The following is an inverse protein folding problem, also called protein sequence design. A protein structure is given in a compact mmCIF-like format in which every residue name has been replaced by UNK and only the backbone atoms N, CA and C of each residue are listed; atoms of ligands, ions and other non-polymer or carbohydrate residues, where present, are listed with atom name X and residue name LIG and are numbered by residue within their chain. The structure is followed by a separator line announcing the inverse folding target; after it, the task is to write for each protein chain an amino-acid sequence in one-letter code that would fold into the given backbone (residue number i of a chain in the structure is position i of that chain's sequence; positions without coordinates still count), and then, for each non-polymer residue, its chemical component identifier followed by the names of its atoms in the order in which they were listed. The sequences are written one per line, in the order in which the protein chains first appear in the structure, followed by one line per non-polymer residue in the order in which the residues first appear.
data_IF_658547315650
#
_entry.id   IF_658547315650
#
_cell.length_a   1.000
_cell.length_b   1.000
_cell.length_c   1.000
_cell.angle_alpha   90.00
_cell.angle_beta   90.00
_cell.angle_gamma   90.00
#
_symmetry.space_group_name_H-M   'P 1'
#
loop_
_entity.id
_entity.type
_entity.pdbx_description
1 polymer ?
#
# COMPACT_ATOMS: atom_id res chain seq x y z
N UNK A 1 -18.53 -3.32 37.26
CA UNK A 1 -17.49 -3.48 36.06
C UNK A 1 -17.50 -2.74 34.78
N UNK A 2 -17.54 -1.86 33.92
CA UNK A 2 -18.13 -1.50 33.01
C UNK A 2 -16.81 -2.62 32.25
N UNK A 3 -16.87 -2.81 30.79
CA UNK A 3 -16.17 -3.43 30.32
C UNK A 3 -15.91 -1.98 29.30
N UNK A 4 -14.66 -1.32 29.66
CA UNK A 4 -14.22 -0.42 28.79
C UNK A 4 -14.51 -1.04 27.58
N UNK A 5 -14.97 -0.29 26.30
CA UNK A 5 -15.13 -1.02 24.86
C UNK A 5 -13.85 -0.62 24.51
N UNK A 6 -12.92 -1.37 25.04
CA UNK A 6 -11.70 -1.35 24.19
C UNK A 6 -11.63 -1.15 22.18
N UNK A 7 -11.62 -0.56 21.78
CA UNK A 7 -10.88 -0.40 20.02
C UNK A 7 -10.47 -1.72 20.06
N UNK A 8 -10.95 -2.20 18.80
CA UNK A 8 -10.13 -3.70 18.21
C UNK A 8 -9.16 -3.02 18.07
N UNK A 9 -7.66 -3.95 18.82
CA UNK A 9 -6.15 -3.52 18.69
C UNK A 9 -5.93 -3.07 17.31
N UNK A 10 -5.60 -2.15 16.96
CA UNK A 10 -4.71 -2.05 15.66
C UNK A 10 -3.07 -2.90 15.58
N UNK A 11 -3.12 -4.13 14.51
CA UNK A 11 -1.60 -4.14 14.83
C UNK A 11 -0.62 -3.35 15.02
N UNK A 12 0.46 -3.68 15.22
CA UNK A 12 1.84 -2.39 15.94
C UNK A 12 2.58 -2.27 14.26
N UNK A 13 2.05 -2.46 13.09
CA UNK A 13 2.56 -2.04 11.84
C UNK A 13 1.42 -2.14 10.93
N UNK A 14 0.30 -1.14 11.37
CA UNK A 14 -0.99 -0.82 10.75
C UNK A 14 -1.54 0.66 10.77
N UNK A 15 -1.84 0.98 9.47
CA UNK A 15 -2.47 2.53 10.00
C UNK A 15 -3.96 2.14 9.16
N UNK A 16 -5.12 2.84 10.10
CA UNK A 16 -5.95 3.09 9.78
C UNK A 16 -6.18 4.48 9.61
N UNK A 17 -7.56 4.54 8.10
CA UNK A 17 -8.10 5.53 8.07
C UNK A 17 -9.30 6.07 7.64
N UNK A 18 -10.09 7.06 7.80
CA UNK A 18 -11.61 6.65 8.22
C UNK A 18 -11.71 8.29 7.51
N UNK A 19 -12.35 8.69 6.64
CA UNK A 19 -12.95 9.81 5.68
C UNK A 19 -14.37 9.86 6.15
N UNK A 20 -14.57 10.68 6.68
CA UNK A 20 -16.32 11.37 7.06
C UNK A 20 -16.82 12.26 6.49
N UNK A 21 -17.97 12.09 5.46
CA UNK A 21 -18.84 13.44 5.29
C UNK A 21 -18.28 14.25 6.42
N UNK A 22 -18.39 15.44 5.91
CA UNK A 22 -18.61 16.62 7.12
C UNK A 22 -19.70 17.48 7.32
N UNK A 23 -20.53 17.40 6.11
CA UNK A 23 -22.06 18.16 6.52
C UNK A 23 -22.67 16.59 6.97
N UNK A 24 -23.48 16.19 8.05
CA UNK A 24 -24.47 15.08 8.54
C UNK A 24 -25.37 15.17 7.58
N UNK A 25 -26.25 15.78 6.90
CA UNK A 25 -27.63 15.72 6.51
C UNK A 25 -27.72 15.86 4.71
N UNK A 26 -26.51 15.66 3.66
CA UNK A 26 -26.88 15.49 2.42
C UNK A 26 -27.84 14.03 2.52
N UNK A 27 -28.95 14.41 1.54
CA UNK A 27 -29.84 12.63 1.30
C UNK A 27 -29.20 12.42 0.31
N UNK A 28 -28.44 11.46 0.32
CA UNK A 28 -27.77 10.01 -0.40
C UNK A 28 -26.29 9.96 0.27
N UNK A 29 -26.12 10.48 1.49
CA UNK A 29 -24.99 10.29 2.29
C UNK A 29 -23.69 8.58 1.57
N UNK A 30 -24.46 7.89 1.36
CA UNK A 30 -23.64 6.40 0.93
C UNK A 30 -23.94 6.36 -0.48
N UNK A 31 -24.43 6.80 -1.02
CA UNK A 31 -24.21 6.83 -2.70
C UNK A 31 -23.22 8.15 -2.93
N UNK A 32 -22.96 9.14 -2.12
CA UNK A 32 -22.21 9.88 -2.25
C UNK A 32 -20.60 9.68 -1.69
N UNK A 33 -20.63 8.94 -0.38
CA UNK A 33 -19.50 8.52 0.05
C UNK A 33 -18.65 7.37 -1.39
N UNK A 34 -19.57 6.42 -1.51
CA UNK A 34 -18.97 5.73 -2.55
C UNK A 34 -18.69 6.20 -3.93
N UNK A 35 -19.38 7.47 -4.30
CA UNK A 35 -18.99 7.73 -5.96
C UNK A 35 -17.43 8.52 -5.33
N UNK A 36 -17.42 9.23 -4.11
CA UNK A 36 -16.15 9.63 -3.25
C UNK A 36 -14.75 8.77 -3.79
N UNK A 37 -15.39 7.79 -3.03
CA UNK A 37 -14.30 6.62 -2.85
C UNK A 37 -13.80 6.30 -4.55
N UNK A 38 -14.46 5.86 -5.19
CA UNK A 38 -14.20 5.56 -7.34
C UNK A 38 -13.96 6.86 -7.66
N UNK A 39 -13.92 8.12 -7.21
CA UNK A 39 -13.16 9.69 -8.13
C UNK A 39 -12.17 9.31 -7.27
N UNK A 40 -11.89 9.24 -6.12
CA UNK A 40 -10.37 8.96 -5.68
C UNK A 40 -9.64 7.72 -6.20
N UNK A 41 -9.96 6.35 -6.29
CA UNK A 41 -8.95 5.41 -6.88
C UNK A 41 -9.14 5.92 -8.49
N UNK A 42 -9.47 6.33 -9.13
CA UNK A 42 -9.03 6.94 -10.41
C UNK A 42 -8.01 8.03 -10.83
N UNK A 43 -8.34 9.05 -9.60
CA UNK A 43 -7.53 10.43 -9.29
C UNK A 43 -6.34 10.01 -8.96
N UNK A 44 -6.23 8.92 -8.36
CA UNK A 44 -4.96 8.95 -7.38
C UNK A 44 -4.47 7.18 -8.00
N UNK A 45 -4.86 6.51 -8.97
CA UNK A 45 -4.50 5.27 -9.74
C UNK A 45 -2.91 5.69 -10.46
N UNK A 46 -2.62 6.76 -10.95
CA UNK A 46 -1.57 6.93 -11.57
C UNK A 46 -0.28 6.41 -10.58
N UNK A 47 -0.58 7.64 -8.75
CA UNK A 47 0.58 6.82 -7.79
C UNK A 47 0.63 5.84 -7.33
N UNK A 48 -0.97 5.38 -7.38
CA UNK A 48 -1.02 3.84 -6.35
C UNK A 48 -0.56 2.84 -7.25
N UNK A 49 -0.38 2.84 -8.69
CA UNK A 49 -0.62 1.60 -9.39
C UNK A 49 1.33 1.52 -9.90
N UNK A 50 1.54 2.40 -9.63
CA UNK A 50 3.62 3.07 -9.76
C UNK A 50 3.63 2.76 -8.27
N UNK A 51 3.14 2.80 -7.63
CA UNK A 51 3.48 2.44 -5.80
C UNK A 51 3.42 1.09 -5.66
N UNK A 52 4.67 0.13 -4.96
CA UNK A 52 5.00 -1.01 -4.85
C UNK A 52 4.99 -1.13 -3.35
N UNK A 53 3.81 -1.22 -2.56
CA UNK A 53 3.66 -1.90 -1.38
C UNK A 53 4.06 -2.54 -0.63
N UNK A 54 4.57 -2.52 0.48
CA UNK A 54 4.94 -3.31 1.36
C UNK A 54 4.22 -4.86 1.70
N UNK A 55 2.96 -4.73 2.73
CA UNK A 55 2.25 -5.74 2.80
C UNK A 55 1.49 -5.73 2.71
N UNK A 56 0.35 -4.52 2.42
CA UNK A 56 -0.98 -4.50 1.68
C UNK A 56 -1.16 -3.00 0.88
N UNK A 57 -1.85 -3.30 0.14
CA UNK A 57 -2.12 -1.79 -0.65
C UNK A 57 -2.66 -0.93 0.07
N UNK A 58 -3.33 0.42 -0.16
CA UNK A 58 -3.77 1.73 -0.03
C UNK A 58 -5.17 1.26 -0.71
N UNK A 59 -6.61 0.94 0.27
CA UNK A 59 -7.88 0.83 -0.02
C UNK A 59 -9.19 1.59 0.43
N UNK A 60 -9.24 2.32 -0.57
CA UNK A 60 -10.45 3.23 -0.15
C UNK A 60 -12.08 2.74 -0.08
N UNK A 61 -12.89 2.27 0.97
CA UNK A 61 -13.81 1.30 0.64
C UNK A 61 -14.80 2.11 1.25
N UNK A 62 -16.30 2.12 1.13
CA UNK A 62 -17.51 2.27 1.86
C UNK A 62 -17.81 1.46 3.32
N UNK A 63 -17.70 2.56 4.26
CA UNK A 63 -18.06 1.25 5.69
C UNK A 63 -19.05 1.97 6.14
N UNK A 64 -20.37 1.13 6.72
CA UNK A 64 -21.06 1.51 7.05
C UNK A 64 -21.79 2.02 8.03
N UNK A 65 -22.31 2.74 8.91
CA UNK A 65 -22.39 3.27 10.49
C UNK A 65 -22.14 2.13 11.40
N UNK A 66 -21.56 1.93 12.00
CA UNK A 66 -21.42 0.79 13.13
C UNK A 66 -20.96 1.72 14.46
N UNK A 67 -22.21 1.69 15.10
CA UNK A 67 -22.77 1.99 16.82
C UNK A 67 -22.25 3.90 16.32
N UNK A 68 -21.39 4.08 17.31
CA UNK A 68 -21.17 6.06 17.22
C UNK A 68 -20.64 6.19 16.13
N UNK A 69 -19.33 5.32 15.10
CA UNK A 69 -19.00 5.38 14.32
C UNK A 69 -19.92 5.91 13.28
N UNK A 70 -19.84 6.55 12.55
CA UNK A 70 -20.57 7.24 11.10
C UNK A 70 -20.15 6.39 10.04
N UNK A 71 -20.84 6.28 9.15
CA UNK A 71 -20.70 5.84 7.48
C UNK A 71 -19.58 6.72 7.03
N UNK A 72 -18.61 6.09 6.30
CA UNK A 72 -17.06 6.36 5.65
C UNK A 72 -16.82 5.64 5.11
N UNK A 73 -15.55 6.49 4.08
CA UNK A 73 -15.14 5.45 3.40
C UNK A 73 -13.37 5.60 3.89
N UNK A 74 -13.10 4.21 4.01
CA UNK A 74 -11.65 4.01 4.76
C UNK A 74 -10.66 2.98 4.29
N UNK A 75 -9.97 2.44 5.40
CA UNK A 75 -9.41 1.33 5.23
C UNK A 75 -8.11 1.02 6.25
N UNK A 76 -7.38 -0.01 6.55
CA UNK A 76 -6.40 -0.32 7.73
C UNK A 76 -5.64 -0.77 6.59
N UNK A 77 -4.27 -0.33 6.53
CA UNK A 77 -3.08 -0.75 5.62
C UNK A 77 -2.24 -1.56 6.75
N UNK A 78 -1.74 -2.67 6.59
CA UNK A 78 -0.45 -3.19 7.18
C UNK A 78 0.84 -2.30 6.64
N UNK A 79 1.52 -1.51 6.89
CA UNK A 79 2.64 -1.28 6.16
C UNK A 79 4.01 -1.85 6.82
N UNK A 80 3.87 -2.58 7.82
CA UNK A 80 5.07 -3.59 7.98
C UNK A 80 6.38 -2.98 8.49
N UNK A 81 7.41 -3.48 7.42
CA UNK A 81 8.59 -2.32 8.33
C UNK A 81 8.85 -1.29 7.23
N UNK A 82 8.28 -1.06 6.30
CA UNK A 82 7.91 0.00 5.00
C UNK A 82 7.40 1.58 6.21
N UNK A 83 7.50 2.46 6.82
CA UNK A 83 7.58 3.46 7.26
C UNK A 83 6.95 4.45 6.39
N UNK A 84 7.43 4.17 5.17
CA UNK A 84 7.48 5.24 4.06
C UNK A 84 5.94 4.76 3.55
N UNK A 85 5.33 3.87 3.95
CA UNK A 85 3.78 3.35 3.48
C UNK A 85 2.99 4.12 4.10
N UNK A 86 3.13 4.23 5.14
CA UNK A 86 2.15 4.96 6.43
C UNK A 86 1.90 6.28 5.92
N UNK A 87 3.61 7.04 5.30
CA UNK A 87 3.40 8.71 5.60
C UNK A 87 2.89 8.73 4.02
N UNK A 88 2.92 8.04 2.95
CA UNK A 88 2.35 7.83 1.64
C UNK A 88 0.78 8.28 1.88
N UNK A 89 0.04 7.26 2.84
CA UNK A 89 -1.00 7.21 3.19
C UNK A 89 -1.32 8.68 3.81
N UNK A 90 -0.69 8.95 4.68
CA UNK A 90 -1.07 10.76 5.12
C UNK A 90 -1.04 11.30 4.38
N UNK A 91 0.08 11.47 3.38
CA UNK A 91 0.17 12.50 2.29
C UNK A 91 -1.32 12.38 0.92
N UNK A 92 -1.81 10.93 0.64
CA UNK A 92 -2.52 10.35 -0.01
C UNK A 92 -4.13 11.15 0.92
N UNK A 93 -4.51 10.70 1.70
CA UNK A 93 -5.59 11.72 2.80
C UNK A 93 -5.68 12.74 2.61
N UNK A 94 -4.67 13.59 2.63
CA UNK A 94 -4.84 15.07 2.83
C UNK A 94 -4.94 15.20 1.48
N UNK A 95 -4.53 15.28 0.61
CA UNK A 95 -5.19 15.33 -1.53
C UNK A 95 -6.40 14.68 -1.28
N UNK A 96 -6.56 13.53 -0.75
CA UNK A 96 -8.21 13.05 -1.21
C UNK A 96 -8.99 14.47 -0.31
N UNK A 97 -8.97 15.04 0.78
CA UNK A 97 -9.35 16.13 1.71
C UNK A 97 -9.60 17.47 1.00
N UNK A 98 -8.26 17.51 0.38
CA UNK A 98 -8.15 18.64 -1.00
C UNK A 98 -9.54 18.34 -1.90
N UNK A 99 -9.34 17.26 -2.52
CA UNK A 99 -9.73 17.08 -3.88
C UNK A 99 -11.23 16.94 -3.50
N UNK A 100 -11.75 16.62 -2.38
CA UNK A 100 -12.88 16.14 -1.67
C UNK A 100 -13.02 17.24 -0.52
N UNK A 101 -13.24 18.48 -0.50
CA UNK A 101 -13.57 19.52 0.84
C UNK A 101 -15.04 18.88 1.61
N UNK A 102 -15.69 18.50 1.07
CA UNK A 102 -16.44 17.80 1.85
C UNK A 102 -16.10 16.60 2.61
N UNK A 103 -15.27 16.13 2.54
CA UNK A 103 -14.89 14.74 3.64
C UNK A 103 -13.57 15.48 4.40
N UNK A 104 -14.23 15.13 5.52
CA UNK A 104 -12.94 15.20 6.51
C UNK A 104 -12.65 13.60 7.21
N UNK A 105 -11.14 13.79 6.93
CA UNK A 105 -10.41 12.50 7.27
C UNK A 105 -9.78 12.23 9.19
N UNK A 106 -9.39 11.10 9.42
CA UNK A 106 -8.76 11.02 10.79
C UNK A 106 -8.05 9.75 10.14
N UNK A 107 -6.75 9.84 10.62
CA UNK A 107 -5.57 8.82 10.70
C UNK A 107 -5.28 8.26 11.67
N UNK A 108 -4.87 6.93 12.07
CA UNK A 108 -4.87 6.74 13.38
C UNK A 108 -4.29 5.41 13.50
N UNK A 109 -3.12 5.02 13.97
CA UNK A 109 -1.97 3.72 14.11
C UNK A 109 -2.36 2.79 15.69
N UNK A 110 -1.45 2.17 16.17
CA UNK A 110 -1.55 1.29 17.10
C UNK A 110 -1.20 2.45 18.46
N UNK A 111 -0.15 3.56 18.23
CA UNK A 111 -0.25 4.72 19.20
C UNK A 111 -1.14 5.81 19.19
N UNK A 112 -2.40 5.52 18.36
CA UNK A 112 -3.51 6.23 18.27
C UNK A 112 -3.07 7.70 17.35
N UNK A 113 -2.77 8.71 17.97
CA UNK A 113 -2.76 9.97 17.35
C UNK A 113 -1.88 10.26 16.42
N UNK A 114 -0.76 9.74 16.00
CA UNK A 114 1.14 9.57 15.48
C UNK A 114 1.44 10.92 14.96
N UNK A 115 0.66 11.29 14.12
CA UNK A 115 0.36 13.02 13.57
C UNK A 115 1.07 13.86 14.84
N UNK A 116 0.69 14.17 16.40
CA UNK A 116 0.79 14.61 17.52
C UNK A 116 2.27 14.25 17.66
N UNK A 117 3.06 13.19 17.68
CA UNK A 117 3.72 12.57 18.22
C UNK A 117 5.29 13.31 16.83
N UNK A 118 5.04 13.81 15.31
CA UNK A 118 6.14 14.41 14.86
C UNK A 118 5.85 16.04 15.07
N UNK A 119 4.65 16.17 15.77
CA UNK A 119 4.10 18.11 16.07
C UNK A 119 4.65 18.25 17.53
N UNK A 120 5.43 17.14 18.18
CA UNK A 120 5.11 17.29 19.91
C UNK A 120 5.66 18.25 20.63
N UNK A 121 6.82 19.09 19.75
CA UNK A 121 7.46 20.09 20.17
C UNK A 121 6.70 21.48 20.26
N UNK A 122 5.47 21.13 19.36
CA UNK A 122 4.31 22.69 19.43
C UNK A 122 3.30 22.30 19.38
N UNK A 123 3.11 21.34 20.54
CA UNK A 123 1.81 21.29 20.67
C UNK A 123 1.09 21.98 21.67
N UNK A 124 0.00 22.18 21.73
CA UNK A 124 -0.81 23.10 22.73
C UNK A 124 -0.58 22.35 24.16
N UNK A 125 -0.12 22.70 25.15
CA UNK A 125 -0.34 21.64 26.41
C UNK A 125 -1.39 21.27 27.24
N UNK A 126 -2.50 21.81 27.00
CA UNK A 126 -3.94 20.99 27.20
C UNK A 126 -3.65 19.84 26.34
N UNK A 127 -3.30 19.61 25.24
CA UNK A 127 -3.28 18.48 24.62
C UNK A 127 -2.40 17.18 25.01
N UNK A 128 -3.09 15.93 25.22
CA UNK A 128 -2.88 14.98 25.75
C UNK A 128 -2.93 13.74 24.64
N UNK A 129 -2.00 12.70 25.15
CA UNK A 129 -2.26 11.26 25.05
C UNK A 129 -3.98 11.30 25.08
N UNK A 130 -4.39 11.21 26.56
CA UNK A 130 -5.42 10.90 27.48
C UNK A 130 -6.59 11.73 26.40
N UNK A 131 -6.40 12.81 26.20
CA UNK A 131 -7.39 13.65 25.23
C UNK A 131 -7.59 14.01 24.35
N UNK A 132 -6.53 13.40 23.20
CA UNK A 132 -6.32 13.60 21.95
C UNK A 132 -7.23 12.94 20.77
N UNK A 133 -8.15 11.88 21.56
CA UNK A 133 -9.24 11.01 21.01
C UNK A 133 -10.00 11.86 20.05
N UNK A 134 -9.98 11.78 18.62
CA UNK A 134 -11.27 12.75 17.70
C UNK A 134 -11.46 13.76 17.88
N UNK A 135 -10.30 14.43 17.81
CA UNK A 135 -9.73 15.91 17.82
C UNK A 135 -8.66 16.08 16.83
N UNK A 136 -8.27 15.29 16.19
CA UNK A 136 -6.94 15.65 15.00
C UNK A 136 -7.89 15.20 13.62
N UNK A 137 -8.25 16.16 12.49
CA UNK A 137 -8.84 15.57 11.24
C UNK A 137 -7.99 16.40 10.32
N UNK A 138 -7.40 15.82 9.33
CA UNK A 138 -7.31 17.01 7.80
C UNK A 138 -8.95 17.09 7.34
N UNK A 139 -8.93 18.27 7.31
CA UNK A 139 -10.03 19.29 6.01
C UNK A 139 -9.72 19.76 5.23
N UNK A 140 -10.18 19.68 4.26
CA UNK A 140 -10.23 20.56 2.76
C UNK A 140 -8.38 20.47 2.78
N UNK A 141 -7.73 19.25 2.88
CA UNK A 141 -6.14 19.50 2.68
C UNK A 141 -5.24 19.74 4.15
N UNK A 142 -5.88 21.03 5.02
CA UNK A 142 -5.14 21.30 5.79
C UNK A 142 -5.62 20.32 7.30
N UNK A 143 -4.58 20.48 8.45
CA UNK A 143 -4.84 19.64 10.01
C UNK A 143 -5.41 20.82 10.71
N UNK A 144 -6.58 20.02 10.98
CA UNK A 144 -7.44 20.65 11.92
C UNK A 144 -6.95 20.13 13.70
N UNK A 145 -7.20 20.60 14.67
CA UNK A 145 -7.02 20.33 16.20
C UNK A 145 -8.46 21.00 16.65
N UNK A 146 -9.50 20.16 17.23
CA UNK A 146 -10.78 21.07 17.87
C UNK A 146 -10.79 20.84 19.41
N UNK A 147 -10.48 22.28 20.19
CA UNK A 147 -9.90 22.36 21.39
C UNK A 147 -11.37 21.71 22.39
N UNK A 148 -10.94 21.51 23.82
CA UNK A 148 -11.35 20.61 24.89
C UNK A 148 -12.79 21.54 24.95
N UNK A 149 -12.69 22.66 24.39
CA UNK A 149 -14.44 23.65 24.35
C UNK A 149 -13.98 24.88 24.77
N UNK A 150 -15.41 25.93 24.29
CA UNK A 150 -15.26 27.33 24.36
C UNK A 150 -14.59 27.80 25.83
N UNK A 151 -14.32 27.16 26.86
CA UNK A 151 -14.13 27.58 28.01
C UNK A 151 -12.34 28.73 28.29
N UNK A 152 -12.07 29.45 28.50
CA UNK A 152 -10.95 30.20 28.40
C UNK A 152 -9.87 29.21 29.07
N UNK A 153 -8.93 29.03 28.46
CA UNK A 153 -7.52 28.37 28.61
C UNK A 153 -7.08 27.56 30.21
N UNK A 154 -7.70 28.82 31.02
CA UNK A 154 -7.20 28.52 32.44
C UNK A 154 -8.23 27.51 33.36
N UNK A 155 -9.17 27.34 32.73
CA UNK A 155 -10.59 26.75 32.92
C UNK A 155 -10.47 25.00 32.41
N UNK A 156 -9.62 24.84 31.86
CA UNK A 156 -9.92 23.86 30.74
C UNK A 156 -9.62 22.55 32.25
N UNK A 157 -10.75 21.68 31.82
CA UNK A 157 -10.83 20.23 33.00
C UNK A 157 -10.13 19.31 31.70
N UNK A 158 -8.32 18.89 32.44
CA UNK A 158 -7.94 18.10 31.33
C UNK A 158 -8.35 16.45 31.19
N UNK A 159 -9.46 16.19 32.06
CA UNK A 159 -10.26 15.05 32.20
C UNK A 159 -11.70 15.29 31.44
N UNK A 160 -11.69 16.11 30.24
CA UNK A 160 -13.28 16.82 29.70
C UNK A 160 -13.07 15.69 28.78
N UNK A 161 -14.73 14.93 28.63
CA UNK A 161 -14.27 13.93 28.18
C UNK A 161 -13.93 14.53 25.85
N UNK A 162 -13.61 13.61 25.14
CA UNK A 162 -13.19 13.55 24.22
C UNK A 162 -14.79 13.76 23.53
N UNK A 163 -14.63 14.66 22.31
CA UNK A 163 -15.90 14.54 21.60
C UNK A 163 -16.29 13.40 20.47
N UNK A 164 -17.47 12.99 20.66
CA UNK A 164 -18.12 11.84 19.78
C UNK A 164 -17.64 12.89 18.31
N UNK A 165 -17.23 11.14 17.38
CA UNK A 165 -17.24 11.76 15.56
C UNK A 165 -17.92 12.60 15.40
N UNK A 166 -19.62 12.61 15.49
CA UNK A 166 -20.22 12.87 14.91
C UNK A 166 -20.53 14.17 15.44
N UNK A 167 -19.81 14.86 16.71
CA UNK A 167 -20.11 16.10 17.30
C UNK A 167 -18.59 16.80 16.80
N UNK A 168 -17.76 16.10 16.11
CA UNK A 168 -16.17 16.57 16.21
C UNK A 168 -16.64 17.32 14.41
N UNK A 169 -17.69 16.19 13.09
CA UNK A 169 -17.56 16.85 12.24
C UNK A 169 -18.95 17.93 12.23
N UNK A 170 -19.56 17.71 13.25
CA UNK A 170 -20.68 19.44 13.35
C UNK A 170 -19.93 20.47 13.58
N UNK A 171 -18.54 20.18 14.44
CA UNK A 171 -17.88 21.70 14.68
C UNK A 171 -17.05 21.48 13.55
N UNK A 172 -16.44 20.64 12.72
CA UNK A 172 -15.76 21.00 11.71
C UNK A 172 -16.34 21.69 10.26
N UNK A 173 -17.64 21.19 10.40
CA UNK A 173 -18.42 22.14 9.32
C UNK A 173 -19.00 23.16 9.51
N UNK A 174 -18.99 23.85 10.67
CA UNK A 174 -19.65 25.07 11.10
C UNK A 174 -18.24 25.98 11.15
N UNK A 175 -17.49 25.64 11.82
CA UNK A 175 -16.16 26.30 12.14
C UNK A 175 -14.83 25.87 12.30
N UNK A 176 -14.45 25.25 11.01
CA UNK A 176 -13.12 24.92 10.19
C UNK A 176 -12.59 25.97 10.97
N UNK A 177 -12.06 27.48 10.61
CA UNK A 177 -11.30 28.34 10.90
C UNK A 177 -10.79 28.02 11.93
N UNK A 178 -11.63 28.34 12.88
CA UNK A 178 -11.22 27.97 14.51
C UNK A 178 -10.46 26.86 14.66
N UNK A 179 -10.37 26.08 14.04
CA UNK A 179 -9.53 24.76 14.40
C UNK A 179 -8.53 24.46 13.66
N UNK A 180 -8.33 25.11 13.00
CA UNK A 180 -6.88 25.17 11.93
C UNK A 180 -5.89 24.71 13.00
N UNK A 181 -5.14 23.85 12.94
CA UNK A 181 -3.77 23.65 13.82
C UNK A 181 -2.74 25.09 13.46
N UNK A 182 -2.28 25.39 14.77
CA UNK A 182 -1.29 26.13 14.42
C UNK A 182 -0.02 25.58 13.42
N UNK A 183 0.42 27.40 12.78
CA UNK A 183 1.50 26.91 11.67
C UNK A 183 2.26 26.09 11.96
N UNK A 184 3.13 25.90 13.34
CA UNK A 184 4.24 24.82 13.76
C UNK A 184 3.90 23.82 13.52
N UNK A 185 2.85 23.13 14.32
CA UNK A 185 2.00 21.96 13.84
C UNK A 185 1.82 21.19 12.49
N UNK A 186 1.07 22.12 11.66
CA UNK A 186 1.17 21.95 10.37
C UNK A 186 2.40 21.90 9.47
N UNK A 187 3.66 22.66 9.82
CA UNK A 187 4.56 22.82 9.23
C UNK A 187 5.14 21.46 9.48
N UNK A 188 5.30 21.08 10.84
CA UNK A 188 5.77 19.66 11.47
C UNK A 188 5.31 18.57 10.17
N UNK A 189 3.84 18.63 10.20
CA UNK A 189 3.50 17.20 9.40
C UNK A 189 3.36 17.37 7.98
N UNK A 190 3.60 18.04 7.56
CA UNK A 190 3.86 18.93 6.12
C UNK A 190 5.51 18.47 5.49
N UNK A 191 6.01 18.76 6.64
CA UNK A 191 7.66 18.68 6.45
C UNK A 191 8.08 16.64 6.64
N UNK A 192 6.86 16.21 7.05
CA UNK A 192 7.28 14.57 6.66
C UNK A 192 6.61 14.15 5.56
N UNK A 193 5.46 14.89 4.89
CA UNK A 193 4.96 14.40 3.63
C UNK A 193 5.60 15.02 2.33
N UNK A 194 6.01 16.36 3.14
CA UNK A 194 7.06 16.84 1.82
C UNK A 194 7.40 16.18 1.19
N UNK A 195 7.75 16.55 -0.53
CA UNK A 195 8.51 15.93 -1.73
C UNK A 195 7.62 14.57 -1.96
N UNK A 196 6.13 14.58 -1.65
CA UNK A 196 5.82 13.05 -2.21
C UNK A 196 4.89 14.20 -3.22
N UNK A 197 4.27 14.39 -4.42
CA UNK A 197 4.86 12.55 -4.99
C UNK A 197 6.00 12.25 -6.18
N UNK A 198 7.36 12.91 -6.03
CA UNK A 198 8.23 12.51 -6.36
C UNK A 198 9.51 11.85 -5.80
N UNK A 199 8.76 11.60 -4.45
CA UNK A 199 9.32 10.85 -3.09
C UNK A 199 9.38 9.50 -3.25
N UNK A 200 8.26 9.04 -4.17
CA UNK A 200 7.94 7.72 -4.68
C UNK A 200 8.95 7.11 -5.54
N UNK A 201 9.31 8.14 -6.60
CA UNK A 201 10.38 7.54 -7.39
C UNK A 201 12.03 7.39 -6.76
N UNK A 202 12.16 7.98 -6.04
CA UNK A 202 12.84 8.20 -4.75
C UNK A 202 13.22 6.46 -4.26
N UNK A 203 12.52 6.84 -3.46
CA UNK A 203 11.73 5.76 -2.59
C UNK A 203 12.07 3.71 -3.16
N UNK A 204 12.07 4.02 -4.89
CA UNK A 204 12.40 2.64 -5.37
C UNK A 204 14.27 2.55 -5.47
N UNK A 205 14.31 1.16 -5.50
CA UNK A 205 15.85 0.69 -5.90
C UNK A 205 15.56 -0.35 -7.20
N UNK A 206 16.40 -0.34 -8.13
CA UNK A 206 16.45 -0.89 -9.25
C UNK A 206 17.82 -1.64 -9.08
N UNK A 207 17.82 -2.84 -9.18
CA UNK A 207 18.73 -4.27 -8.82
C UNK A 207 18.79 -4.83 -9.96
N UNK A 208 20.26 -5.36 -10.83
CA UNK A 208 20.07 -6.69 -11.43
C UNK A 208 19.87 -8.04 -10.30
N UNK A 209 18.85 -8.87 -10.90
CA UNK A 209 18.70 -9.92 -10.28
C UNK A 209 18.92 -11.15 -11.39
N UNK A 210 19.66 -12.49 -11.32
CA UNK A 210 19.30 -13.24 -11.93
C UNK A 210 18.43 -14.29 -11.32
N UNK A 211 17.53 -14.48 -12.27
CA UNK A 211 16.28 -15.29 -11.65
C UNK A 211 15.95 -16.26 -12.88
N UNK A 212 15.18 -17.04 -12.53
CA UNK A 212 14.48 -18.56 -13.15
C UNK A 212 13.73 -17.40 -14.16
N UNK A 213 13.50 -17.95 -15.23
CA UNK A 213 12.73 -17.12 -16.80
C UNK A 213 10.84 -16.58 -15.61
N UNK A 214 10.57 -18.15 -15.78
CA UNK A 214 9.65 -18.10 -14.67
C UNK A 214 9.00 -17.00 -13.96
N UNK A 215 10.02 -16.62 -13.26
CA UNK A 215 9.77 -15.61 -12.19
C UNK A 215 10.57 -14.52 -12.94
N UNK A 216 10.77 -14.31 -13.85
CA UNK A 216 11.46 -12.88 -14.12
C UNK A 216 9.86 -12.92 -15.27
N UNK A 217 9.19 -13.36 -15.74
CA UNK A 217 8.08 -13.67 -16.56
C UNK A 217 6.76 -13.23 -15.37
N UNK A 218 7.21 -13.88 -14.27
CA UNK A 218 5.86 -13.40 -13.51
C UNK A 218 6.33 -11.92 -13.35
N UNK A 219 7.40 -11.75 -12.42
CA UNK A 219 7.88 -10.02 -12.33
C UNK A 219 7.40 -9.21 -13.37
N UNK A 220 7.77 -9.75 -14.57
CA UNK A 220 7.49 -8.69 -16.20
C UNK A 220 5.59 -8.48 -15.70
N UNK A 221 5.12 -9.22 -15.33
CA UNK A 221 3.50 -9.10 -15.80
C UNK A 221 2.53 -8.37 -14.20
N UNK A 222 3.49 -8.83 -13.24
CA UNK A 222 2.65 -8.71 -12.07
C UNK A 222 3.98 -7.99 -10.84
N UNK A 223 4.58 -6.92 -11.09
CA UNK A 223 6.10 -6.51 -10.51
C UNK A 223 5.95 -6.10 -8.84
N UNK A 224 4.70 -5.56 -8.87
CA UNK A 224 4.06 -5.80 -7.39
C UNK A 224 4.15 -7.18 -6.00
N UNK A 225 4.42 -8.38 -6.48
CA UNK A 225 4.67 -9.40 -6.19
C UNK A 225 5.71 -10.04 -5.67
N UNK A 226 7.10 -8.84 -6.06
CA UNK A 226 8.22 -8.81 -5.64
C UNK A 226 8.12 -8.51 -3.96
N UNK A 227 6.98 -7.66 -3.35
CA UNK A 227 6.86 -7.02 -1.90
C UNK A 227 6.84 -8.35 -1.36
N UNK A 228 5.69 -9.46 -1.72
CA UNK A 228 5.59 -10.54 -1.00
C UNK A 228 6.78 -11.63 -1.24
N UNK A 229 7.37 -11.37 -2.14
CA UNK A 229 8.48 -12.51 -2.15
C UNK A 229 9.62 -12.34 -1.17
N UNK A 230 9.90 -11.02 -1.00
CA UNK A 230 10.86 -10.87 -0.49
C UNK A 230 10.35 -11.02 1.17
N UNK A 231 9.33 -10.44 1.31
CA UNK A 231 8.56 -11.14 3.09
C UNK A 231 8.66 -12.14 2.98
N UNK A 232 8.06 -13.23 2.38
CA UNK A 232 8.44 -14.58 2.63
C UNK A 232 9.68 -15.09 2.92
N UNK A 233 10.73 -14.76 2.06
CA UNK A 233 11.82 -14.69 2.53
C UNK A 233 12.15 -14.60 3.47
N UNK A 234 12.48 -12.60 3.42
CA UNK A 234 12.58 -12.32 5.27
C UNK A 234 12.45 -12.95 6.44
N UNK A 235 10.91 -12.83 6.51
CA UNK A 235 10.04 -13.66 7.93
C UNK A 235 10.33 -14.91 7.84
N UNK A 236 10.64 -15.99 6.65
CA UNK A 236 10.79 -17.25 6.80
C UNK A 236 11.43 -18.12 8.21
N UNK A 237 10.50 -19.31 8.20
CA UNK A 237 9.99 -19.85 9.63
C UNK A 237 10.63 -21.04 9.30
N UNK A 238 10.53 -22.42 10.32
CA UNK A 238 11.45 -23.34 10.02
C UNK A 238 10.70 -24.14 8.72
N UNK A 239 9.47 -24.64 8.86
CA UNK A 239 8.61 -24.74 7.70
C UNK A 239 9.22 -24.45 6.52
N UNK A 240 9.35 -23.20 5.86
CA UNK A 240 9.55 -22.37 4.78
C UNK A 240 11.26 -22.80 4.42
N UNK A 241 12.02 -22.76 5.55
CA UNK A 241 13.44 -23.69 5.44
C UNK A 241 13.33 -24.79 4.59
N UNK A 242 12.25 -25.69 4.78
CA UNK A 242 12.30 -26.89 4.29
C UNK A 242 11.48 -26.68 3.06
N UNK A 243 10.97 -25.79 2.31
CA UNK A 243 10.75 -25.48 0.67
C UNK A 243 12.37 -25.23 0.15
N UNK A 244 13.10 -24.36 1.13
CA UNK A 244 14.39 -23.39 0.35
C UNK A 244 15.23 -25.00 0.13
N UNK A 245 15.08 -26.36 1.09
CA UNK A 245 16.22 -27.41 1.14
C UNK A 245 15.41 -28.15 -0.03
N UNK A 246 14.43 -28.01 -1.00
CA UNK A 246 14.30 -29.26 -1.90
C UNK A 246 14.27 -28.53 -3.52
N UNK A 247 14.54 -29.32 -4.50
CA UNK A 247 14.29 -28.86 -5.43
C UNK A 247 12.95 -28.42 -5.91
N UNK A 248 13.08 -26.92 -6.63
CA UNK A 248 12.33 -25.85 -6.68
C UNK A 248 10.82 -26.48 -7.70
N UNK A 249 9.64 -26.55 -7.05
CA UNK A 249 8.73 -26.88 -7.93
C UNK A 249 8.11 -26.23 -8.71
N UNK A 250 7.95 -24.89 -8.48
CA UNK A 250 6.93 -23.84 -9.05
C UNK A 250 7.49 -24.02 -9.96
N UNK A 251 8.83 -22.91 -9.80
CA UNK A 251 10.25 -22.33 -10.73
C UNK A 251 11.29 -23.23 -10.87
N UNK A 252 11.44 -24.01 -12.17
CA UNK A 252 12.47 -25.00 -12.38
C UNK A 252 13.65 -24.11 -12.42
N UNK A 253 15.11 -24.64 -11.87
CA UNK A 253 15.96 -23.82 -11.47
C UNK A 253 16.67 -22.99 -12.79
N UNK A 254 16.91 -23.90 -13.61
CA UNK A 254 17.48 -23.04 -15.13
C UNK A 254 16.21 -23.37 -16.11
N UNK A 255 16.48 -22.69 -17.16
CA UNK A 255 17.19 -21.56 -17.29
C UNK A 255 17.26 -20.19 -16.50
N UNK A 256 18.44 -19.49 -16.17
CA UNK A 256 17.96 -18.34 -15.40
C UNK A 256 18.71 -16.93 -16.53
N UNK A 257 17.75 -15.81 -16.43
CA UNK A 257 17.93 -14.63 -16.87
C UNK A 257 18.59 -13.90 -16.13
N UNK A 258 19.22 -12.37 -16.42
CA UNK A 258 19.25 -11.16 -15.79
C UNK A 258 18.37 -10.24 -16.30
N UNK A 259 17.26 -9.83 -14.99
CA UNK A 259 16.63 -9.12 -15.00
C UNK A 259 17.08 -8.11 -13.83
N UNK A 260 16.19 -6.52 -14.53
CA UNK A 260 16.42 -5.54 -13.66
C UNK A 260 14.86 -5.22 -12.93
N UNK A 261 15.15 -5.69 -11.36
CA UNK A 261 13.85 -6.00 -10.38
C UNK A 261 13.99 -4.45 -9.89
N UNK A 262 12.53 -4.25 -9.70
CA UNK A 262 12.48 -2.71 -9.12
C UNK A 262 12.21 -3.25 -7.72
N UNK A 263 12.59 -2.55 -6.40
CA UNK A 263 12.10 -2.73 -5.57
C UNK A 263 11.74 -1.64 -4.78
N UNK A 264 11.36 -1.66 -3.37
CA UNK A 264 11.12 -0.15 -2.31
C UNK A 264 13.11 -0.42 -1.88
N UNK A 265 13.46 0.82 -1.32
CA UNK A 265 14.76 1.20 -0.61
C UNK A 265 14.69 0.05 0.70
N UNK A 266 13.86 -0.16 1.37
CA UNK A 266 13.66 -1.00 2.13
C UNK A 266 13.12 -2.72 1.69
N UNK A 267 12.41 -3.26 0.86
CA UNK A 267 12.56 -4.32 0.26
C UNK A 267 13.43 -4.80 0.50
N UNK A 268 14.37 -4.31 -0.58
CA UNK A 268 16.22 -3.89 -1.10
C UNK A 268 16.74 -4.21 0.22
N UNK A 269 16.43 -3.55 0.99
CA UNK A 269 17.58 -3.91 2.08
C UNK A 269 17.22 -5.21 3.40
N UNK A 270 15.39 -5.23 3.23
CA UNK A 270 15.38 -6.46 3.90
C UNK A 270 15.90 -7.98 2.78
N UNK A 271 16.19 -8.09 1.78
CA UNK A 271 16.52 -9.06 1.03
C UNK A 271 18.22 -8.91 1.29
N UNK A 272 19.07 -7.83 0.82
CA UNK A 272 20.20 -7.90 0.38
C UNK A 272 20.74 -7.82 1.96
N UNK A 273 20.62 -7.72 3.38
CA UNK A 273 21.43 -8.05 4.24
C UNK A 273 20.75 -9.29 5.30
N UNK A 274 20.03 -9.74 4.37
CA UNK A 274 20.19 -11.46 4.65
C UNK A 274 21.12 -12.18 4.27
N UNK A 275 21.98 -13.17 5.26
CA UNK A 275 22.99 -13.97 4.67
C UNK A 275 22.52 -15.42 4.91
N UNK A 276 22.11 -15.93 3.52
CA UNK A 276 22.21 -17.15 3.04
C UNK A 276 22.37 -18.23 2.15
N UNK A 277 23.26 -19.17 2.57
CA UNK A 277 23.67 -20.35 1.68
C UNK A 277 22.65 -21.62 1.23
N UNK A 278 22.34 -21.28 -0.34
CA UNK A 278 21.48 -22.24 -0.85
C UNK A 278 21.91 -23.83 -0.81
N UNK A 279 21.00 -24.30 -0.25
CA UNK A 279 21.15 -25.81 -0.10
C UNK A 279 21.63 -26.53 -1.62
N UNK A 280 22.74 -27.16 -1.70
CA UNK A 280 22.32 -27.89 -2.98
C UNK A 280 21.80 -28.34 -3.81
N UNK A 281 20.58 -29.20 -2.93
CA UNK A 281 19.08 -30.00 -3.01
C UNK A 281 18.22 -28.57 -3.89
N UNK A 282 18.18 -27.26 -3.54
CA UNK A 282 17.49 -26.50 -4.61
C UNK A 282 18.05 -26.38 -6.04
N UNK A 283 18.25 -26.75 -6.30
CA UNK A 283 19.63 -26.74 -7.75
C UNK A 283 20.14 -25.13 -7.93
N UNK A 284 20.04 -24.15 -6.79
CA UNK A 284 20.94 -23.40 -7.01
C UNK A 284 22.76 -23.50 -6.52
N UNK A 285 23.49 -22.69 -7.65
CA UNK A 285 24.56 -23.19 -7.07
C UNK A 285 25.06 -21.28 -7.26
N UNK A 286 25.71 -20.86 -6.31
CA UNK A 286 26.28 -19.17 -6.48
C UNK A 286 27.68 -19.25 -7.35
N UNK A 287 27.37 -18.43 -7.76
CA UNK A 287 29.30 -18.03 -8.46
C UNK A 287 30.00 -17.73 -7.25
N UNK A 288 31.58 -17.67 -7.46
CA UNK A 288 32.82 -17.52 -6.69
C UNK A 288 32.24 -16.25 -6.19
N UNK A 289 32.56 -15.47 -4.67
CA UNK A 289 32.45 -14.25 -4.35
C UNK A 289 33.37 -13.60 -4.51
N UNK A 290 34.18 -13.41 -5.82
CA UNK A 290 35.15 -12.74 -6.92
C UNK A 290 34.30 -12.20 -8.08
N UNK A 291 33.37 -12.97 -8.34
CA UNK A 291 32.34 -12.85 -9.58
C UNK A 291 32.09 -11.44 -9.64
N UNK A 292 32.44 -10.57 -10.59
CA UNK A 292 31.58 -9.16 -10.76
C UNK A 292 30.57 -9.33 -10.61
N UNK A 293 29.23 -10.13 -11.02
CA UNK A 293 27.99 -9.94 -10.85
C UNK A 293 27.27 -11.03 -9.79
N UNK A 294 28.27 -11.01 -8.63
CA UNK A 294 28.15 -11.97 -7.38
C UNK A 294 26.73 -11.24 -6.56
N UNK A 295 26.04 -10.09 -6.68
CA UNK A 295 25.19 -9.34 -6.23
C UNK A 295 24.15 -9.89 -6.45
N UNK A 296 23.77 -10.06 -7.84
CA UNK A 296 23.03 -9.80 -8.83
C UNK A 296 22.64 -11.45 -8.56
N UNK A 297 23.56 -12.63 -8.65
CA UNK A 297 22.94 -13.99 -8.23
C UNK A 297 22.82 -14.57 -6.90
N UNK A 298 23.54 -13.40 -6.02
CA UNK A 298 22.82 -13.73 -4.44
C UNK A 298 21.56 -13.36 -4.25
N UNK A 299 21.12 -11.90 -4.85
CA UNK A 299 19.95 -11.37 -4.77
C UNK A 299 19.06 -12.22 -5.75
N UNK A 300 19.11 -12.83 -6.39
CA UNK A 300 18.20 -13.28 -7.51
C UNK A 300 18.23 -14.60 -6.57
N UNK A 301 19.02 -15.25 -6.09
CA UNK A 301 18.86 -16.52 -4.95
C UNK A 301 17.87 -16.25 -4.14
N UNK A 302 17.90 -15.34 -3.30
CA UNK A 302 16.74 -14.85 -2.38
C UNK A 302 15.67 -14.52 -2.41
N UNK A 303 15.89 -13.85 -3.70
CA UNK A 303 14.79 -13.97 -4.43
C UNK A 303 13.63 -15.03 -4.84
N UNK A 304 14.26 -15.56 -5.69
CA UNK A 304 13.57 -16.88 -6.03
C UNK A 304 13.13 -17.92 -5.03
N UNK A 305 13.59 -17.89 -3.84
CA UNK A 305 13.66 -18.56 -2.66
C UNK A 305 12.45 -18.27 -1.96
N UNK A 306 12.41 -16.89 -2.02
CA UNK A 306 10.87 -16.25 -1.79
C UNK A 306 9.25 -16.22 -2.67
N UNK A 307 9.73 -16.94 -3.82
CA UNK A 307 8.92 -16.74 -4.56
C UNK A 307 8.43 -18.34 -4.42
N UNK A 308 9.32 -19.37 -4.13
CA UNK A 308 9.16 -20.85 -3.73
C UNK A 308 8.44 -21.34 -2.41
N UNK A 309 8.82 -20.23 -1.57
CA UNK A 309 8.13 -20.23 -0.22
C UNK A 309 6.26 -19.89 -0.78
N UNK A 310 6.36 -18.96 -1.16
CA UNK A 310 5.13 -18.45 -1.46
C UNK A 310 3.81 -19.99 -2.26
N UNK A 311 4.77 -20.15 -3.50
CA UNK A 311 3.83 -21.01 -3.98
C UNK A 311 3.90 -22.62 -3.25
N UNK A 312 4.74 -22.63 -2.16
CA UNK A 312 4.85 -24.21 -1.63
C UNK A 312 3.86 -23.90 -0.58
N UNK A 313 3.12 -23.05 0.01
CA UNK A 313 1.93 -22.22 0.53
C UNK A 313 0.81 -22.06 -0.01
N UNK A 314 0.88 -22.16 -1.20
CA UNK A 314 -0.73 -21.92 -1.97
C UNK A 314 -1.28 -23.52 -1.70
N UNK A 315 -2.52 -23.14 -1.61
CA UNK A 315 -3.78 -24.54 -1.98
C UNK A 315 -3.92 -24.30 -3.12
N UNK A 316 -3.77 -25.32 -4.26
CA UNK A 316 -3.23 -25.23 -5.43
C UNK A 316 -5.21 -25.73 -5.97
N UNK A 317 -6.52 -24.75 -5.56
CA UNK A 317 -7.86 -24.53 -5.57
C UNK A 317 -8.39 -23.40 -6.58
N UNK A 318 -7.18 -22.44 -7.02
CA UNK A 318 -8.09 -21.86 -7.85
C UNK A 318 -8.07 -21.95 -9.29
N UNK A 319 -9.14 -22.40 -9.94
CA UNK A 319 -8.73 -22.12 -10.84
C UNK A 319 -8.99 -20.55 -11.54
N UNK A 320 -8.06 -21.07 -13.11
CA UNK A 320 -8.07 -19.60 -13.45
C UNK A 320 -9.60 -18.87 -14.04
N UNK A 321 -10.44 -19.16 -13.80
CA UNK A 321 -11.73 -18.97 -14.37
C UNK A 321 -12.76 -17.66 -13.83
N UNK A 322 -12.04 -17.45 -12.35
CA UNK A 322 -12.15 -16.51 -11.36
C UNK A 322 -11.54 -14.87 -11.63
N UNK A 323 -10.35 -14.76 -12.29
CA UNK A 323 -9.50 -13.53 -12.74
C UNK A 323 -10.68 -12.95 -14.03
N UNK A 324 -10.44 -13.77 -15.19
CA UNK A 324 -11.39 -13.48 -16.18
C UNK A 324 -13.08 -12.45 -16.01
N UNK A 325 -13.43 -13.44 -15.05
CA UNK A 325 -14.85 -12.67 -14.72
C UNK A 325 -14.49 -11.08 -13.60
N UNK A 326 -13.82 -11.05 -12.82
CA UNK A 326 -13.55 -9.24 -12.17
C UNK A 326 -13.14 -8.39 -12.98
N UNK A 327 -12.31 -8.36 -14.47
CA UNK A 327 -11.51 -7.67 -15.37
C UNK A 327 -12.55 -7.65 -16.21
N UNK A 328 -13.82 -8.37 -16.40
CA UNK A 328 -14.88 -8.23 -17.58
C UNK A 328 -16.20 -7.90 -16.79
N UNK A 329 -16.14 -7.35 -15.32
CA UNK A 329 -17.86 -7.10 -15.06
C UNK A 329 -17.42 -5.04 -15.10
N UNK A 330 -19.12 -4.91 -14.89
CA UNK A 330 -19.07 -3.51 -14.85
C UNK A 330 -18.46 -2.72 -13.82
N UNK A 331 -17.97 -2.86 -13.02
CA UNK A 331 -17.06 -2.01 -12.21
C UNK A 331 -15.64 -1.46 -13.01
N UNK A 332 -14.90 -2.89 -13.36
CA UNK A 332 -13.72 -2.35 -14.23
C UNK A 332 -14.28 -1.18 -15.52
N UNK A 333 -14.94 -1.60 -16.19
CA UNK A 333 -15.36 -0.86 -17.55
C UNK A 333 -15.78 0.46 -17.31
N UNK A 334 -16.56 0.91 -16.16
CA UNK A 334 -16.41 2.21 -15.56
C UNK A 334 -15.05 2.58 -15.16
N UNK A 335 -14.33 2.06 -14.47
CA UNK A 335 -13.08 2.35 -13.81
C UNK A 335 -12.11 2.48 -15.14
N UNK A 336 -12.39 1.70 -16.19
CA UNK A 336 -11.03 2.28 -16.99
C UNK A 336 -12.10 3.52 -17.95
N UNK A 337 -12.97 3.38 -18.18
CA UNK A 337 -13.47 4.77 -18.77
C UNK A 337 -13.03 6.22 -18.21
N UNK A 338 -13.18 5.60 -17.00
CA UNK A 338 -12.87 7.08 -15.69
C UNK A 338 -11.40 7.26 -15.61
N UNK A 339 -10.48 5.93 -15.92
CA UNK A 339 -8.82 6.22 -16.00
C UNK A 339 -8.93 7.37 -17.52
N UNK A 340 -9.30 6.90 -18.65
CA UNK A 340 -9.20 7.38 -20.05
C UNK A 340 -9.55 9.12 -19.89
N UNK A 341 -10.74 9.18 -19.18
CA UNK A 341 -11.67 10.44 -19.26
C UNK A 341 -10.28 11.17 -18.46
N UNK A 342 -9.99 10.85 -17.36
CA UNK A 342 -8.52 11.49 -16.38
C UNK A 342 -7.10 11.53 -16.87
N UNK A 343 -7.08 11.27 -18.13
CA UNK A 343 -5.39 11.13 -18.72
C UNK A 343 -4.27 10.63 -18.30
N UNK A 344 -4.69 9.34 -17.83
CA UNK A 344 -4.21 8.55 -16.99
C UNK A 344 -3.27 7.57 -18.13
N UNK A 345 -3.59 7.85 -19.49
CA UNK A 345 -2.80 6.99 -20.42
C UNK A 345 -2.05 7.54 -21.11
N UNK A 346 -2.28 9.52 -20.23
CA UNK A 346 -1.25 10.49 -21.35
C UNK A 346 -1.10 10.86 -23.04
N UNK A 347 -2.27 10.58 -23.61
CA UNK A 347 -2.37 10.42 -24.91
C UNK A 347 -1.94 9.20 -25.62
N UNK A 348 -1.04 7.98 -25.03
CA UNK A 348 -0.49 6.90 -25.35
C UNK A 348 -1.52 6.10 -26.36
N UNK A 349 -1.36 5.92 -27.82
CA UNK A 349 -2.12 4.89 -28.88
C UNK A 349 -2.68 3.80 -27.96
N UNK A 350 -3.67 3.16 -27.92
CA UNK A 350 -4.11 1.78 -27.55
C UNK A 350 -3.36 0.45 -28.46
N UNK A 351 -2.73 -0.29 -27.85
CA UNK A 351 -2.13 -1.46 -28.26
C UNK A 351 -0.13 -1.00 -28.13
N UNK A 352 0.26 0.47 -27.89
CA UNK A 352 1.29 0.36 -27.95
C UNK A 352 1.84 0.15 -26.49
N UNK A 353 3.22 0.04 -26.87
CA UNK A 353 3.74 -1.01 -25.47
C UNK A 353 4.00 -0.28 -24.22
N UNK A 354 4.04 1.04 -24.22
CA UNK A 354 3.70 1.96 -22.85
C UNK A 354 1.94 1.53 -22.53
N UNK A 355 1.33 1.70 -23.40
CA UNK A 355 -0.28 1.89 -23.29
C UNK A 355 -0.44 0.24 -22.58
N UNK A 356 0.03 -0.38 -22.77
CA UNK A 356 -0.17 -1.98 -22.73
C UNK A 356 0.58 -1.88 -21.12
N UNK A 357 1.40 -1.03 -20.61
CA UNK A 357 1.90 -1.34 -19.51
C UNK A 357 1.44 -0.77 -18.65
N UNK A 358 0.83 0.60 -18.74
CA UNK A 358 -0.32 1.28 -18.14
C UNK A 358 -1.52 0.60 -17.79
N UNK A 359 -2.06 0.20 -18.82
CA UNK A 359 -2.85 -0.83 -18.58
C UNK A 359 -3.31 -1.94 -17.47
N UNK A 360 -1.87 -2.43 -17.62
CA UNK A 360 -1.41 -3.79 -17.09
C UNK A 360 -1.30 -3.23 -15.21
N UNK A 361 -0.05 -2.16 -15.21
CA UNK A 361 -0.54 -1.73 -13.51
C UNK A 361 -2.05 -0.93 -13.22
N UNK A 362 -2.72 -0.81 -14.30
CA UNK A 362 -3.98 0.08 -14.00
C UNK A 362 -5.37 -1.45 -13.26
N UNK A 363 -5.17 -2.68 -14.12
CA UNK A 363 -5.70 -3.62 -13.99
C UNK A 363 -4.91 -4.14 -12.65
N UNK A 364 -4.07 -3.98 -12.37
CA UNK A 364 -3.14 -4.54 -10.80
C UNK A 364 -3.47 -4.29 -9.63
N UNK A 365 -4.03 -2.59 -9.89
CA UNK A 365 -4.09 -1.55 -8.89
C UNK A 365 -5.80 -2.14 -8.90
N UNK A 366 -6.75 -2.46 -9.46
CA UNK A 366 -8.03 -2.67 -9.60
C UNK A 366 -8.44 -3.54 -9.07
N UNK A 367 -7.48 -5.00 -9.31
CA UNK A 367 -7.55 -6.35 -8.63
C UNK A 367 -7.79 -6.30 -7.12
N UNK A 368 -6.45 -5.60 -6.75
CA UNK A 368 -5.60 -5.25 -5.53
C UNK A 368 -6.28 -4.55 -4.72
N UNK A 369 -7.01 -3.47 -5.21
CA UNK A 369 -7.16 -2.30 -4.23
C UNK A 369 -8.93 -1.62 -4.01
N UNK A 370 -9.59 -1.73 -5.74
CA UNK A 370 -11.14 -1.16 -5.85
C UNK A 370 -11.97 -2.71 -6.07
N UNK A 371 -11.82 -4.07 -6.83
CA UNK A 371 -12.32 -5.07 -7.08
C UNK A 371 -12.65 -6.10 -5.50
N UNK A 372 -11.80 -5.84 -4.68
CA UNK A 372 -11.94 -6.89 -3.34
C UNK A 372 -13.19 -6.98 -2.63
N UNK A 373 -14.07 -7.35 -2.50
CA UNK A 373 -15.28 -7.24 -2.11
C UNK A 373 -14.71 -7.46 -0.16
N UNK A 374 -15.98 -7.23 0.55
CA UNK A 374 -15.90 -7.39 2.35
C UNK A 374 -15.66 -8.78 2.96
N UNK A 375 -15.86 -9.72 1.88
CA UNK A 375 -15.93 -11.12 2.51
C UNK A 375 -15.00 -12.04 1.77
N UNK A 376 -14.23 -11.39 0.82
CA UNK A 376 -13.67 -12.55 0.03
C UNK A 376 -12.34 -12.88 1.21
N UNK A 377 -12.05 -14.18 0.96
CA UNK A 377 -10.83 -14.64 1.39
C UNK A 377 -9.82 -13.67 0.65
N UNK A 378 -8.70 -13.37 0.75
CA UNK A 378 -7.59 -12.98 0.35
C UNK A 378 -6.69 -14.12 -0.35
N UNK A 379 -6.59 -13.88 -1.68
CA UNK A 379 -5.76 -14.67 -2.42
C UNK A 379 -4.26 -14.10 -2.38
N UNK A 380 -4.16 -16.16 -1.96
CA UNK A 380 -2.33 -16.23 -1.35
C UNK A 380 -1.48 -15.21 -2.83
N UNK A 381 -1.07 -14.51 -1.95
CA UNK A 381 -0.33 -14.46 -3.51
C UNK A 381 0.45 -15.77 -4.08
N UNK A 382 1.13 -16.85 -3.69
CA UNK A 382 1.28 -18.22 -4.01
C UNK A 382 0.42 -18.26 -5.18
N UNK A 383 -1.27 -18.60 -4.94
CA UNK A 383 -2.29 -19.00 -5.66
C UNK A 383 -1.66 -18.18 -7.03
N UNK A 384 -1.82 -16.87 -6.63
CA UNK A 384 -1.95 -15.75 -7.83
C UNK A 384 -0.61 -16.56 -8.87
N UNK A 385 0.42 -16.24 -7.93
CA UNK A 385 1.96 -16.69 -8.95
C UNK A 385 1.69 -18.13 -9.92
N UNK A 386 0.85 -19.02 -9.39
CA UNK A 386 0.44 -20.32 -9.90
C UNK A 386 -0.57 -20.05 -11.01
N UNK A 387 -1.50 -19.09 -10.98
CA UNK A 387 -2.11 -18.73 -12.01
C UNK A 387 -1.67 -18.13 -12.79
N UNK A 388 -0.83 -17.13 -12.74
CA UNK A 388 0.06 -16.30 -14.11
C UNK A 388 0.60 -17.53 -14.47
N UNK A 389 1.66 -18.56 -13.73
CA UNK A 389 2.52 -19.11 -14.51
C UNK A 389 2.12 -20.14 -15.71
N UNK A 390 0.75 -20.85 -15.70
CA UNK A 390 -0.30 -21.46 -16.14
C UNK A 390 -0.65 -20.51 -17.45
N UNK A 391 -1.08 -19.38 -17.18
CA UNK A 391 -1.15 -18.49 -18.68
C UNK A 391 -0.56 -17.81 -19.64
N UNK A 392 1.02 -17.11 -18.47
CA UNK A 392 2.13 -16.84 -19.28
C UNK A 392 2.70 -17.94 -20.23
N UNK A 393 2.94 -16.72 -21.38
CA UNK A 393 3.74 -17.54 -22.52
C UNK A 393 5.27 -16.82 -22.39
N UNK A 394 6.29 -17.83 -21.99
CA UNK A 394 7.56 -17.66 -22.09
C UNK A 394 8.30 -17.60 -23.08
N UNK A 395 9.12 -16.89 -23.49
CA UNK A 395 9.82 -16.64 -24.67
C UNK A 395 11.03 -16.64 -24.31
N UNK A 396 12.05 -17.46 -24.23
CA UNK A 396 13.52 -17.29 -23.64
C UNK A 396 14.14 -16.25 -24.20
N UNK A 397 14.32 -16.34 -25.64
CA UNK A 397 14.79 -15.16 -26.59
C UNK A 397 14.75 -14.14 -26.46
N UNK A 398 13.12 -13.77 -26.08
CA UNK A 398 13.16 -12.42 -25.84
C UNK A 398 13.84 -11.96 -24.43
N UNK A 399 13.24 -12.97 -23.42
CA UNK A 399 14.03 -12.40 -22.28
C UNK A 399 15.68 -12.34 -22.24
N UNK A 400 16.48 -13.08 -22.68
CA UNK A 400 17.76 -13.23 -23.06
C UNK A 400 18.50 -11.97 -24.15
N UNK A 401 17.66 -11.22 -24.76
CA UNK A 401 17.64 -10.34 -25.92
C UNK A 401 17.50 -9.03 -24.35
N UNK A 402 16.52 -8.65 -23.99
CA UNK A 402 16.50 -7.91 -23.19
C UNK A 402 17.33 -7.98 -21.85
N UNK A 403 18.15 -8.84 -21.28
CA UNK A 403 19.12 -9.20 -20.69
C UNK A 403 20.11 -8.75 -20.79
N UNK A 404 20.42 -8.44 -22.16
CA UNK A 404 21.53 -7.95 -23.27
C UNK A 404 21.71 -6.43 -22.78
N UNK A 405 20.06 -5.59 -22.73
CA UNK A 405 20.36 -4.34 -22.68
C UNK A 405 19.82 -3.96 -21.60
N UNK A 406 19.59 -4.37 -20.77
CA UNK A 406 19.69 -3.84 -19.42
C UNK A 406 20.14 -2.46 -19.21
N UNK A 407 18.69 -1.56 -18.43
CA UNK A 407 19.41 -0.57 -17.67
C UNK A 407 20.64 -0.72 -16.59
N UNK A 408 21.27 0.65 -16.01
CA UNK A 408 22.30 0.40 -14.96
C UNK A 408 21.64 0.39 -13.97
N UNK A 409 21.89 -0.22 -12.84
CA UNK A 409 21.50 -0.42 -11.36
C UNK A 409 21.81 0.98 -10.46
N UNK A 410 20.16 0.98 -9.89
CA UNK A 410 20.99 1.87 -9.09
C UNK A 410 21.73 1.52 -7.88
N UNK A 411 22.54 2.34 -7.01
CA UNK A 411 23.73 2.13 -5.88
C UNK A 411 23.22 1.83 -4.93
N UNK A 412 24.12 0.86 -4.42
CA UNK A 412 23.71 0.44 -2.85
C UNK A 412 23.63 1.37 -2.09
#
# INVERSE_FOLDING_TARGET
MEALLRRPPLPEDAVRYRLFAAAAEAPGGEALLRQCAELAAVRFAPLLAAYVWQRQPFRLRYVPRRGETPAHIGGTTQFGDNVEDEWFIVYLVREITREFPGLAARIDDNDGEFLLIEAADFLPKWLNPENSENRVFFYKGELHIIPLSEIPEQDWDLSAACPTIPEALALLSTRSEEFLAAEPIRAAVHKRINGYPEKIQASLHRAHCCLPVGIAAVLRQRPSLVAAAVQAFYLRDPSDLRACRRPFRAFPAEPHVMTLVTFTRCLYAQLAQQKFVPDRRSGYTLPSPSHPQYSAYELGMKLAHGFEILCSKSSKVVAPDAKKNVLSGPLWERFLRSLKEKDYFKGEMEGSAKYQELLRMAEDHFQQSVAVPESSIEVSPGDEILALLQTISIDLEEFEREAACLPPEDGE
#
